data_IF_736725161680
#
_entry.id   IF_736725161680
#
_cell.length_a   1.000
_cell.length_b   1.000
_cell.length_c   1.000
_cell.angle_alpha   90.00
_cell.angle_beta   90.00
_cell.angle_gamma   90.00
#
_symmetry.space_group_name_H-M   'P 1'
#
loop_
_entity.id
_entity.type
_entity.pdbx_description
1 polymer ?
#
# COMPACT_ATOMS: atom_id res chain seq x y z
N UNK A 1 23.56 -10.97 6.19
CA UNK A 1 23.75 -11.49 5.33
C UNK A 1 22.79 -12.40 4.58
N UNK A 2 22.08 -12.24 4.60
CA UNK A 2 20.89 -13.59 4.18
C UNK A 2 19.70 -13.31 3.43
N UNK A 3 20.23 -11.86 2.01
CA UNK A 3 19.82 -11.68 1.29
C UNK A 3 20.07 -12.36 -0.39
N UNK A 4 19.11 -13.34 -1.10
CA UNK A 4 19.27 -13.99 -1.91
C UNK A 4 20.27 -13.18 -3.43
N UNK A 5 19.53 -11.79 -3.60
CA UNK A 5 20.34 -10.74 -4.21
C UNK A 5 21.78 -10.42 -4.52
N UNK A 6 22.29 -10.77 -3.26
CA UNK A 6 23.65 -10.75 -3.16
C UNK A 6 24.63 -11.58 -3.76
N UNK A 7 24.08 -12.76 -4.47
CA UNK A 7 24.83 -14.05 -4.97
C UNK A 7 24.43 -13.87 -6.39
N UNK A 8 24.69 -12.31 -7.23
CA UNK A 8 24.36 -11.90 -8.68
C UNK A 8 26.01 -11.45 -8.42
N UNK A 9 27.49 -11.92 -8.61
CA UNK A 9 28.48 -11.55 -8.63
C UNK A 9 28.88 -10.54 -9.57
N UNK A 10 28.31 -10.58 -10.47
CA UNK A 10 28.87 -9.45 -11.94
C UNK A 10 27.39 -9.14 -12.63
N UNK A 11 26.26 -7.98 -11.79
CA UNK A 11 25.36 -7.43 -12.40
C UNK A 11 25.29 -7.08 -13.53
N UNK A 12 24.43 -6.49 -14.70
CA UNK A 12 24.94 -5.21 -15.80
C UNK A 12 24.78 -4.00 -15.37
N UNK A 13 23.94 -3.68 -14.43
CA UNK A 13 23.61 -2.31 -13.72
C UNK A 13 22.67 -2.58 -12.56
N UNK A 14 23.02 -1.83 -11.29
CA UNK A 14 22.56 -2.03 -9.61
C UNK A 14 21.52 -0.79 -9.64
N UNK A 15 20.68 -0.88 -9.14
CA UNK A 15 19.31 0.46 -8.72
C UNK A 15 18.78 -0.14 -7.22
N UNK A 16 19.06 1.12 -6.66
CA UNK A 16 17.95 1.07 -5.62
C UNK A 16 17.22 2.05 -5.05
N UNK A 17 16.12 1.05 -4.83
CA UNK A 17 14.69 1.92 -4.91
C UNK A 17 14.42 3.01 -3.73
N UNK A 18 13.38 3.98 -3.84
CA UNK A 18 12.95 4.52 -2.60
C UNK A 18 13.21 3.26 -1.24
N UNK A 19 14.48 3.64 -0.05
CA UNK A 19 14.52 2.88 1.15
C UNK A 19 13.57 3.78 2.48
N UNK A 20 13.14 3.22 3.30
CA UNK A 20 12.21 2.93 4.84
C UNK A 20 12.17 2.01 5.74
N UNK A 21 11.21 2.25 6.45
CA UNK A 21 11.78 1.16 7.50
C UNK A 21 10.90 0.07 7.60
N UNK A 22 11.65 -0.69 6.59
CA UNK A 22 11.62 -1.76 6.37
C UNK A 22 12.52 -3.33 7.05
N UNK A 23 11.97 -4.07 7.25
CA UNK A 23 13.06 -5.10 7.69
C UNK A 23 13.91 -4.87 9.01
N UNK A 24 13.09 -3.67 9.70
CA UNK A 24 14.26 -3.91 10.83
C UNK A 24 14.79 -4.86 12.03
N UNK A 25 14.45 -5.21 12.33
CA UNK A 25 15.21 -6.89 13.15
C UNK A 25 16.14 -7.53 12.36
N UNK A 26 16.27 -7.42 10.99
CA UNK A 26 17.20 -8.37 10.14
C UNK A 26 18.39 -7.26 9.61
N UNK A 27 17.67 -5.73 9.11
CA UNK A 27 19.06 -4.88 8.60
C UNK A 27 19.28 -3.63 9.30
N UNK A 28 18.30 -3.20 10.90
CA UNK A 28 18.93 -2.53 11.38
C UNK A 28 17.34 -1.15 11.85
N UNK A 29 17.43 -0.69 13.01
CA UNK A 29 16.77 0.28 13.30
C UNK A 29 16.92 1.58 12.84
N UNK A 30 17.66 1.95 11.82
CA UNK A 30 17.90 3.24 11.60
C UNK A 30 18.40 3.19 9.60
N UNK A 31 17.96 4.51 8.81
CA UNK A 31 17.80 3.90 7.70
C UNK A 31 19.37 4.31 7.18
N UNK A 32 20.35 4.42 7.79
CA UNK A 32 21.73 4.47 7.35
C UNK A 32 22.22 2.91 7.82
N UNK A 33 21.66 1.76 8.47
CA UNK A 33 21.69 0.41 8.99
C UNK A 33 20.93 -0.27 7.66
N UNK A 34 20.15 0.06 7.26
CA UNK A 34 18.93 -0.60 5.89
C UNK A 34 19.71 0.08 5.13
N UNK A 35 20.16 1.30 4.75
CA UNK A 35 21.07 1.47 3.61
C UNK A 35 22.50 1.29 3.28
N UNK A 36 23.35 0.44 4.82
CA UNK A 36 24.43 -0.04 4.57
C UNK A 36 24.43 -1.51 4.18
N UNK A 37 22.77 -2.39 4.19
CA UNK A 37 22.68 -3.73 3.80
C UNK A 37 22.66 -3.69 2.27
N UNK A 38 21.81 -2.75 2.40
CA UNK A 38 21.15 -2.58 0.77
C UNK A 38 22.37 -2.04 -0.62
N UNK A 39 23.08 -1.34 -0.11
CA UNK A 39 24.34 -0.70 -0.68
C UNK A 39 25.06 -2.24 -1.35
N UNK A 40 25.18 -2.76 0.01
CA UNK A 40 26.18 -4.48 -0.54
C UNK A 40 25.60 -4.84 -1.41
N UNK A 41 24.69 -3.90 -2.75
CA UNK A 41 24.43 -4.76 -4.63
C UNK A 41 25.31 -3.78 -5.16
N UNK A 42 26.04 -2.80 -4.61
CA UNK A 42 26.86 -1.80 -5.69
C UNK A 42 28.15 -2.88 -6.03
N UNK A 43 28.31 -2.79 -6.95
CA UNK A 43 29.42 -3.68 -7.24
C UNK A 43 30.27 -2.63 -8.29
N UNK A 44 31.87 -2.51 -8.04
CA UNK A 44 32.95 -1.98 -8.76
C UNK A 44 32.93 -2.15 -10.49
N UNK A 45 33.01 -1.25 -10.84
CA UNK A 45 32.72 -0.95 -12.53
C UNK A 45 31.41 -1.37 -13.07
N UNK A 46 30.59 -1.59 -12.27
CA UNK A 46 29.07 -2.15 -12.64
C UNK A 46 28.25 -0.50 -12.23
N UNK A 47 27.34 0.06 -13.03
CA UNK A 47 26.70 1.80 -13.04
C UNK A 47 26.09 1.22 -11.98
N UNK A 48 25.45 1.84 -11.19
CA UNK A 48 24.73 1.88 -9.99
C UNK A 48 24.05 3.64 -10.04
N UNK A 49 22.53 3.10 -9.73
CA UNK A 49 21.38 4.21 -9.80
C UNK A 49 20.64 3.74 -8.67
N UNK A 50 20.28 5.15 -8.22
CA UNK A 50 19.58 5.04 -7.17
C UNK A 50 18.26 6.47 -7.51
N UNK A 51 17.12 6.77 -6.48
CA UNK A 51 16.52 7.47 -6.58
C UNK A 51 16.83 8.78 -5.02
N UNK A 52 16.32 9.73 -4.87
CA UNK A 52 16.52 10.74 -3.57
C UNK A 52 15.82 10.17 -2.24
N UNK A 53 17.42 9.75 -1.54
CA UNK A 53 16.90 9.13 -0.18
C UNK A 53 16.96 10.22 1.13
N UNK A 54 16.33 9.89 1.89
CA UNK A 54 16.61 10.43 3.51
C UNK A 54 18.32 10.71 3.80
N UNK A 55 18.74 12.05 4.15
CA UNK A 55 19.90 12.34 4.03
C UNK A 55 21.07 11.34 4.51
N UNK A 56 20.35 10.60 5.89
CA UNK A 56 20.85 9.32 6.62
C UNK A 56 21.52 8.43 5.86
N UNK A 57 20.30 7.72 4.46
CA UNK A 57 20.39 6.99 3.93
C UNK A 57 21.62 7.25 2.39
N UNK A 58 20.95 8.62 2.20
CA UNK A 58 22.14 9.11 1.11
C UNK A 58 23.26 9.26 1.27
N UNK A 59 23.99 9.50 2.58
CA UNK A 59 25.11 9.19 2.94
C UNK A 59 25.65 8.34 2.90
N UNK A 60 25.42 7.17 3.37
CA UNK A 60 25.83 5.89 3.07
C UNK A 60 25.78 5.24 1.99
N UNK A 61 24.81 5.34 1.67
CA UNK A 61 24.89 5.39 -0.56
C UNK A 61 25.92 5.37 -1.33
N UNK A 62 26.06 6.80 -0.92
CA UNK A 62 27.37 7.59 -1.78
C UNK A 62 28.91 7.48 -0.68
N UNK A 63 28.91 7.06 0.30
CA UNK A 63 30.28 6.60 0.68
C UNK A 63 30.59 5.30 0.21
N UNK A 64 29.36 4.54 0.21
CA UNK A 64 29.74 3.03 -0.37
C UNK A 64 30.35 3.14 -1.98
N UNK A 65 29.19 3.47 -2.76
CA UNK A 65 29.91 4.02 -3.53
C UNK A 65 30.70 4.70 -4.21
N UNK A 66 31.66 5.62 -3.21
CA UNK A 66 33.19 6.34 -3.52
C UNK A 66 34.15 5.69 -2.94
N UNK A 67 33.66 4.53 -2.14
CA UNK A 67 34.47 3.17 -1.56
C UNK A 67 34.67 2.40 -2.34
N UNK A 68 34.23 1.93 -3.08
CA UNK A 68 34.39 1.12 -4.36
C UNK A 68 34.86 2.24 -5.52
N UNK A 69 34.85 3.11 -5.91
CA UNK A 69 35.01 3.85 -7.55
C UNK A 69 33.98 3.70 -8.57
N UNK A 70 32.81 3.91 -7.49
CA UNK A 70 31.51 3.74 -8.77
C UNK A 70 30.77 5.17 -8.77
N UNK A 71 30.37 5.59 -9.80
CA UNK A 71 29.68 6.58 -9.92
C UNK A 71 27.92 6.74 -9.79
N UNK A 72 27.66 6.61 -8.35
CA UNK A 72 26.17 6.64 -8.01
C UNK A 72 25.20 7.89 -8.59
N UNK A 73 24.60 7.14 -9.82
CA UNK A 73 23.55 8.80 -10.29
C UNK A 73 22.01 8.61 -9.57
N UNK A 74 21.79 9.95 -8.89
CA UNK A 74 20.58 9.99 -8.83
C UNK A 74 19.60 10.44 -9.65
N UNK A 75 18.56 9.29 -9.97
CA UNK A 75 17.35 9.69 -11.47
C UNK A 75 16.17 10.41 -10.85
N UNK A 76 15.92 11.40 -11.63
CA UNK A 76 14.99 12.27 -11.42
C UNK A 76 13.66 11.28 -11.50
N UNK A 77 12.83 11.52 -11.13
CA UNK A 77 11.14 11.38 -11.10
C UNK A 77 10.96 10.94 -12.89
N UNK A 78 10.03 10.71 -13.36
CA UNK A 78 9.83 10.58 -15.07
C UNK A 78 9.11 11.37 -15.09
N UNK A 79 9.32 12.64 -15.71
CA UNK A 79 7.92 13.91 -17.17
C UNK A 79 6.76 13.19 -17.49
N UNK A 80 6.25 13.39 -17.02
CA UNK A 80 4.85 13.01 -17.30
C UNK A 80 4.49 13.03 -18.98
N UNK A 81 5.15 14.43 -19.27
CA UNK A 81 4.98 14.98 -20.46
C UNK A 81 5.86 13.99 -21.54
N UNK A 82 6.87 13.12 -20.97
CA UNK A 82 7.31 12.42 -21.78
C UNK A 82 6.74 11.07 -22.38
N UNK A 83 5.28 11.01 -21.58
CA UNK A 83 4.34 10.09 -22.30
C UNK A 83 3.92 10.02 -23.01
N UNK A 84 3.84 11.55 -23.79
CA UNK A 84 2.70 11.15 -24.66
C UNK A 84 1.20 11.73 -24.41
N UNK A 85 1.00 11.92 -23.34
CA UNK A 85 0.01 12.11 -22.42
C UNK A 85 -0.98 10.34 -22.24
N UNK A 86 -0.11 9.64 -22.22
CA UNK A 86 -0.89 8.59 -21.36
C UNK A 86 -0.16 8.46 -20.21
N UNK A 87 -0.89 7.47 -19.02
CA UNK A 87 -0.63 7.47 -18.01
C UNK A 87 0.28 5.87 -17.60
N UNK A 88 0.83 6.13 -16.17
CA UNK A 88 1.83 4.68 -15.77
C UNK A 88 0.42 3.71 -15.58
N UNK A 89 0.88 2.85 -15.79
CA UNK A 89 0.23 1.43 -15.71
C UNK A 89 -0.48 1.19 -14.14
N UNK A 90 0.90 1.40 -13.62
CA UNK A 90 1.02 1.73 -11.95
C UNK A 90 0.48 2.95 -11.76
N UNK A 91 -0.81 3.05 -10.56
CA UNK A 91 -1.08 4.02 -9.78
C UNK A 91 -0.56 4.31 -8.95
N UNK A 92 -0.27 6.12 -8.29
CA UNK A 92 0.42 6.40 -7.58
C UNK A 92 1.51 7.59 -7.82
N UNK A 93 1.77 8.99 -6.88
CA UNK A 93 2.51 9.80 -7.80
C UNK A 93 3.99 8.85 -7.58
N UNK A 94 4.45 8.14 -6.08
CA UNK A 94 5.48 7.21 -6.29
C UNK A 94 5.87 6.65 -7.18
N UNK A 95 5.24 6.25 -8.47
CA UNK A 95 5.24 5.30 -9.50
C UNK A 95 6.02 5.86 -10.30
N UNK A 96 5.91 7.41 -10.65
CA UNK A 96 6.66 8.62 -11.27
C UNK A 96 8.67 8.30 -11.01
N UNK A 97 8.54 8.35 -9.72
CA UNK A 97 9.94 7.87 -9.10
C UNK A 97 10.28 6.68 -9.69
N UNK A 98 9.50 5.48 -9.28
CA UNK A 98 10.03 4.39 -9.67
C UNK A 98 10.14 3.96 -11.21
N UNK A 99 9.44 4.70 -11.84
CA UNK A 99 9.65 4.96 -13.42
C UNK A 99 10.88 5.34 -13.96
N UNK A 100 11.16 6.37 -13.35
CA UNK A 100 12.39 6.99 -14.18
C UNK A 100 13.80 6.40 -13.36
N UNK A 101 13.77 5.73 -12.39
CA UNK A 101 14.58 5.04 -11.94
C UNK A 101 15.14 3.34 -12.94
N UNK A 102 13.52 2.63 -13.37
CA UNK A 102 13.45 1.57 -14.34
C UNK A 102 13.98 2.16 -15.38
N UNK A 103 13.56 3.33 -16.20
CA UNK A 103 14.08 4.07 -17.71
C UNK A 103 15.47 3.78 -17.31
N UNK A 104 15.98 4.24 -16.33
CA UNK A 104 17.27 4.43 -16.34
C UNK A 104 18.25 2.80 -16.28
N UNK A 105 17.87 2.06 -15.84
CA UNK A 105 18.46 0.56 -15.37
C UNK A 105 17.89 -0.14 -16.38
N UNK A 106 16.63 0.25 -17.43
CA UNK A 106 16.47 -0.42 -18.47
C UNK A 106 17.35 -0.09 -19.88
N UNK A 107 17.87 1.22 -20.03
CA UNK A 107 18.32 2.10 -20.81
C UNK A 107 19.69 1.59 -20.97
N UNK A 108 20.37 1.55 -19.52
CA UNK A 108 21.86 1.18 -19.24
C UNK A 108 21.67 -0.40 -19.78
N UNK A 109 20.76 -0.89 -19.16
CA UNK A 109 21.12 -2.91 -19.32
C UNK A 109 20.95 -3.06 -20.69
N UNK A 110 20.21 -2.10 -21.71
CA UNK A 110 20.13 -2.55 -23.21
C UNK A 110 21.81 -1.72 -24.02
N UNK A 111 21.99 -0.64 -23.67
CA UNK A 111 23.22 -0.13 -24.23
C UNK A 111 24.31 -1.15 -23.94
N UNK A 112 24.57 -1.87 -22.17
CA UNK A 112 25.46 -2.35 -22.49
C UNK A 112 25.71 -3.80 -22.82
N UNK A 113 24.33 -4.47 -23.48
CA UNK A 113 24.20 -5.51 -23.98
C UNK A 113 23.73 -5.57 -25.30
N UNK A 114 24.36 -4.40 -26.13
CA UNK A 114 24.49 -4.64 -27.39
C UNK A 114 23.49 -4.24 -28.03
N UNK A 115 22.16 -3.62 -27.47
CA UNK A 115 20.56 -3.48 -27.93
C UNK A 115 20.72 -1.89 -28.13
N UNK A 116 21.80 -1.02 -28.83
CA UNK A 116 21.97 0.47 -28.91
C UNK A 116 21.02 0.66 -30.12
N UNK A 117 20.23 0.50 -30.73
CA UNK A 117 19.21 0.65 -31.77
C UNK A 117 18.03 1.35 -31.31
N UNK A 118 17.37 0.74 -29.60
CA UNK A 118 16.57 0.77 -28.95
C UNK A 118 16.89 1.73 -28.34
N UNK A 119 17.88 2.18 -27.90
CA UNK A 119 18.70 3.18 -26.87
C UNK A 119 18.75 4.67 -27.43
N UNK A 120 19.23 4.35 -28.60
CA UNK A 120 19.36 6.18 -29.67
C UNK A 120 17.92 6.09 -30.41
N UNK A 121 16.91 5.66 -29.92
CA UNK A 121 15.64 6.03 -30.50
C UNK A 121 15.08 7.76 -29.58
N UNK A 122 16.16 8.58 -29.62
CA UNK A 122 15.58 10.20 -29.21
C UNK A 122 15.19 10.58 -30.11
N UNK A 123 13.53 10.42 -29.68
CA UNK A 123 12.79 11.41 -30.35
C UNK A 123 12.58 12.78 -29.88
N UNK A 124 13.29 13.87 -29.63
CA UNK A 124 13.58 14.99 -29.00
C UNK A 124 12.31 15.38 -28.47
N UNK A 125 11.85 15.07 -27.13
CA UNK A 125 10.87 15.66 -26.37
C UNK A 125 10.02 14.33 -25.65
N UNK A 126 10.02 12.63 -26.19
CA UNK A 126 9.32 11.60 -26.21
C UNK A 126 10.30 10.85 -25.58
N UNK A 127 9.96 9.64 -24.97
CA UNK A 127 10.65 8.24 -24.61
C UNK A 127 10.03 7.36 -25.75
N UNK A 128 11.26 6.38 -26.09
CA UNK A 128 10.86 5.49 -27.34
C UNK A 128 9.73 4.70 -27.09
N UNK A 129 8.62 4.54 -27.86
CA UNK A 129 8.11 3.79 -28.22
C UNK A 129 7.75 2.49 -27.12
N UNK A 130 8.79 1.10 -27.30
CA UNK A 130 8.61 0.44 -26.14
C UNK A 130 9.12 0.86 -24.84
N UNK A 131 9.46 1.79 -24.63
CA UNK A 131 9.47 2.36 -23.15
C UNK A 131 8.41 2.59 -22.39
N UNK A 132 7.12 3.38 -23.12
CA UNK A 132 6.15 3.95 -23.26
C UNK A 132 5.01 3.03 -22.70
N UNK A 133 5.10 1.71 -24.06
CA UNK A 133 4.29 0.53 -23.83
C UNK A 133 4.45 -0.24 -22.60
N UNK A 134 5.87 -0.41 -22.09
CA UNK A 134 6.08 -1.29 -21.09
C UNK A 134 5.52 -0.34 -19.49
N UNK A 135 5.91 1.29 -19.73
CA UNK A 135 5.59 1.92 -18.71
C UNK A 135 4.02 1.69 -18.34
N UNK A 136 3.01 1.93 -19.72
CA UNK A 136 1.77 1.91 -19.44
C UNK A 136 0.90 0.48 -19.58
N UNK A 137 1.55 -0.37 -19.80
CA UNK A 137 1.52 -1.60 -19.35
C UNK A 137 1.56 -2.62 -18.32
N UNK A 138 2.39 -1.96 -17.52
CA UNK A 138 2.59 -2.46 -15.94
C UNK A 138 1.97 -2.05 -15.07
N UNK A 139 1.28 -3.37 -14.54
CA UNK A 139 0.73 -4.27 -13.59
C UNK A 139 1.63 -5.19 -12.35
N UNK A 140 1.06 -4.53 -11.32
CA UNK A 140 1.37 -5.20 -10.37
C UNK A 140 0.50 -5.55 -8.99
N UNK A 141 -0.08 -7.42 -9.28
CA UNK A 141 -1.42 -7.53 -8.31
C UNK A 141 -0.56 -7.60 -6.69
N UNK A 142 -1.63 -6.70 -6.32
CA UNK A 142 -1.72 -6.51 -4.97
C UNK A 142 -0.83 -4.75 -4.37
N UNK A 143 -0.67 -3.99 -5.48
CA UNK A 143 0.07 -2.43 -5.55
C UNK A 143 -1.61 -1.80 -6.51
N UNK A 144 -2.07 -0.88 -5.71
CA UNK A 144 -2.81 0.08 -5.75
C UNK A 144 -4.05 -0.83 -6.83
N UNK A 145 -4.39 -1.89 -6.64
CA UNK A 145 -5.32 -2.59 -7.23
C UNK A 145 -6.77 -2.50 -6.75
N UNK A 146 -7.78 -2.09 -8.22
CA UNK A 146 -9.33 -2.12 -7.46
C UNK A 146 -9.87 -3.56 -7.95
N UNK A 147 -10.83 -4.42 -7.04
CA UNK A 147 -11.00 -5.10 -7.72
C UNK A 147 -12.66 -5.27 -7.31
N UNK A 148 -13.30 -4.84 -7.83
CA UNK A 148 -15.07 -5.46 -7.58
C UNK A 148 -15.32 -6.70 -7.69
N UNK A 149 -16.21 -7.30 -6.12
CA UNK A 149 -16.63 -8.84 -5.72
C UNK A 149 -17.02 -9.28 -6.85
N UNK A 150 -16.81 -10.30 -7.59
CA UNK A 150 -17.99 -10.84 -8.72
C UNK A 150 -18.77 -11.83 -8.55
N UNK A 151 -19.06 -12.03 -6.82
CA UNK A 151 -20.06 -13.16 -6.15
C UNK A 151 -20.84 -12.70 -5.60
N UNK A 152 -20.78 -11.33 -5.72
CA UNK A 152 -22.31 -10.24 -5.30
C UNK A 152 -23.11 -10.76 -6.70
N UNK A 153 -24.00 -11.36 -7.23
CA UNK A 153 -25.12 -10.66 -7.62
C UNK A 153 -25.89 -9.93 -7.72
N UNK A 154 -25.40 -8.39 -8.08
CA UNK A 154 -25.69 -7.66 -8.74
C UNK A 154 -26.22 -7.05 -9.19
N UNK A 155 -27.15 -6.27 -10.32
CA UNK A 155 -27.28 -5.38 -11.38
C UNK A 155 -25.99 -4.47 -11.40
N UNK A 156 -25.49 -4.32 -10.24
CA UNK A 156 -24.49 -3.39 -10.67
C UNK A 156 -23.28 -4.01 -10.53
N UNK A 157 -21.58 -3.94 -11.26
CA UNK A 157 -20.36 -3.86 -10.48
C UNK A 157 -20.47 -2.56 -9.86
N UNK A 158 -20.41 -2.79 -8.33
CA UNK A 158 -19.90 -1.68 -8.14
C UNK A 158 -20.44 -1.49 -6.56
N UNK A 159 -21.26 -2.46 -5.89
CA UNK A 159 -21.97 -2.54 -4.49
C UNK A 159 -21.26 -2.73 -3.57
N UNK A 160 -19.65 -3.80 -4.17
CA UNK A 160 -18.69 -4.01 -3.22
C UNK A 160 -17.48 -4.14 -3.92
N UNK A 161 -16.75 -3.50 -3.87
CA UNK A 161 -15.14 -3.20 -4.39
C UNK A 161 -14.15 -3.11 -3.15
N UNK A 162 -12.97 -3.96 -3.68
CA UNK A 162 -11.86 -4.17 -2.72
C UNK A 162 -10.41 -3.58 -3.34
N UNK A 163 -10.22 -2.21 -2.43
CA UNK A 163 -9.04 -2.04 -3.00
C UNK A 163 -7.67 -2.61 -2.32
N UNK A 164 -6.77 -3.02 -3.49
CA UNK A 164 -5.94 -3.94 -2.92
C UNK A 164 -4.69 -3.40 -2.52
N UNK A 165 -3.77 -3.09 -1.38
CA UNK A 165 -2.46 -2.76 -1.05
C UNK A 165 -2.01 -3.11 -0.11
N UNK A 166 -0.94 -3.82 -0.44
CA UNK A 166 0.30 -4.51 0.02
C UNK A 166 0.65 -3.62 1.35
N UNK A 167 1.21 -2.33 1.41
CA UNK A 167 1.79 -1.55 2.33
C UNK A 167 2.18 -1.91 3.56
N UNK A 168 2.52 -1.70 4.32
CA UNK A 168 2.92 -2.25 5.41
C UNK A 168 4.42 -1.68 6.33
N UNK A 169 4.40 -0.91 5.93
CA UNK A 169 5.81 0.49 6.81
C UNK A 169 4.72 1.88 6.72
N UNK A 170 5.49 3.06 7.79
CA UNK A 170 4.15 4.07 7.86
C UNK A 170 4.68 4.82 6.55
N UNK A 171 5.41 5.08 5.65
CA UNK A 171 5.64 5.39 4.70
C UNK A 171 4.56 4.87 3.65
N UNK A 172 5.02 3.62 3.53
CA UNK A 172 3.83 3.18 2.10
C UNK A 172 2.47 3.21 2.57
N UNK A 173 2.06 3.22 4.31
CA UNK A 173 1.11 3.62 4.50
C UNK A 173 0.43 4.83 4.08
N UNK A 174 1.07 5.91 4.19
CA UNK A 174 0.67 7.36 3.74
C UNK A 174 0.25 7.07 1.95
N UNK A 175 1.33 6.52 1.14
CA UNK A 175 0.77 6.57 0.03
C UNK A 175 0.27 5.57 -0.08
N UNK A 176 -0.49 4.79 0.75
CA UNK A 176 -1.83 3.74 0.43
C UNK A 176 -2.92 4.54 0.22
N UNK A 177 -3.07 4.90 1.43
CA UNK A 177 -4.27 6.29 1.81
C UNK A 177 -4.28 7.27 0.66
N UNK A 178 -3.47 8.31 0.23
CA UNK A 178 -3.35 9.16 -0.69
C UNK A 178 -4.33 8.16 -1.79
N UNK A 179 -3.56 7.31 -2.27
CA UNK A 179 -4.59 6.13 -3.22
C UNK A 179 -5.53 6.17 -3.34
N UNK A 180 -6.56 5.37 -2.24
CA UNK A 180 -7.19 5.04 -1.45
C UNK A 180 -8.03 6.13 -1.57
N UNK A 181 -7.86 7.59 -1.21
CA UNK A 181 -8.91 8.67 -1.07
C UNK A 181 -9.27 9.14 -2.67
N UNK A 182 -8.21 9.45 -3.52
CA UNK A 182 -8.10 9.72 -4.58
C UNK A 182 -9.10 8.84 -5.98
N UNK A 183 -8.96 7.27 -5.49
CA UNK A 183 -9.78 6.69 -6.25
C UNK A 183 -11.39 6.39 -5.93
N UNK A 184 -11.44 6.08 -4.21
CA UNK A 184 -12.94 6.40 -4.26
C UNK A 184 -13.56 7.72 -4.21
N UNK A 185 -13.00 8.67 -4.62
CA UNK A 185 -13.43 9.88 -4.99
C UNK A 185 -14.06 9.83 -6.65
N UNK A 186 -13.16 9.15 -7.29
CA UNK A 186 -13.28 9.16 -8.66
C UNK A 186 -12.30 9.71 -9.71
N UNK A 187 -11.12 10.52 -8.55
CA UNK A 187 -9.94 11.65 -9.23
C UNK A 187 -9.55 10.96 -10.13
N UNK A 188 -9.43 9.60 -10.43
CA UNK A 188 -8.06 8.99 -11.17
C UNK A 188 -8.96 8.23 -12.32
N UNK A 189 -10.13 8.41 -12.49
CA UNK A 189 -10.79 6.98 -13.49
C UNK A 189 -10.58 8.19 -14.92
N UNK A 190 -10.29 7.48 -16.37
CA UNK A 190 -10.35 8.13 -17.55
C UNK A 190 -12.15 8.23 -18.00
N UNK A 191 -12.91 9.08 -18.43
CA UNK A 191 -13.73 9.64 -18.75
C UNK A 191 -14.86 7.97 -19.58
N UNK A 192 -14.07 7.32 -19.50
CA UNK A 192 -14.37 5.84 -19.71
C UNK A 192 -15.73 5.08 -19.02
N UNK A 193 -15.84 5.61 -17.39
CA UNK A 193 -16.74 5.22 -16.97
C UNK A 193 -17.93 6.29 -16.25
N UNK A 194 -18.55 7.18 -16.87
CA UNK A 194 -19.42 7.82 -16.96
C UNK A 194 -20.60 6.95 -16.75
N UNK A 195 -21.42 6.74 -15.78
CA UNK A 195 -22.01 5.98 -15.53
C UNK A 195 -23.26 6.66 -16.63
N UNK A 196 -23.74 6.09 -17.69
CA UNK A 196 -24.90 6.53 -18.52
C UNK A 196 -25.65 7.62 -17.58
N UNK A 197 -25.97 8.49 -18.34
CA UNK A 197 -27.30 8.85 -17.82
C UNK A 197 -28.13 8.81 -16.79
N UNK A 198 -27.46 9.35 -15.19
CA UNK A 198 -28.02 9.28 -14.20
C UNK A 198 -29.30 9.72 -14.37
N UNK A 199 -30.32 8.52 -14.33
CA UNK A 199 -31.98 8.40 -13.75
C UNK A 199 -31.95 9.38 -12.40
N UNK A 200 -32.73 10.69 -12.30
CA UNK A 200 -32.62 11.11 -11.22
C UNK A 200 -33.58 10.35 -10.33
N UNK A 201 -34.26 9.67 -10.87
CA UNK A 201 -35.06 8.53 -9.98
C UNK A 201 -34.89 7.35 -9.04
N UNK A 202 -33.19 7.15 -9.17
CA UNK A 202 -32.95 6.27 -8.29
C UNK A 202 -31.95 6.76 -6.76
N UNK A 203 -32.51 6.22 -5.87
CA UNK A 203 -32.20 6.39 -4.75
C UNK A 203 -30.65 6.94 -4.44
N UNK A 204 -30.04 8.08 -4.22
CA UNK A 204 -28.75 8.06 -3.51
C UNK A 204 -28.40 7.01 -3.06
N UNK A 205 -27.29 6.16 -3.10
CA UNK A 205 -26.99 5.31 -2.74
C UNK A 205 -25.75 5.60 -1.49
N UNK A 206 -26.02 5.00 -0.18
CA UNK A 206 -24.86 5.73 0.41
C UNK A 206 -23.46 4.77 0.65
N UNK A 207 -22.67 5.06 0.22
CA UNK A 207 -21.37 4.75 -0.34
C UNK A 207 -20.31 4.61 1.36
N UNK A 208 -20.02 3.96 1.78
CA UNK A 208 -19.46 3.41 3.28
C UNK A 208 -17.74 2.61 2.99
N UNK A 209 -16.86 3.59 3.09
CA UNK A 209 -15.55 3.03 3.44
C UNK A 209 -15.46 2.12 4.78
N UNK A 210 -14.97 1.02 4.13
CA UNK A 210 -14.37 -0.22 4.88
C UNK A 210 -12.98 -0.16 5.33
N UNK A 211 -12.20 -0.37 6.60
CA UNK A 211 -10.74 -0.98 6.19
C UNK A 211 -11.07 -2.47 6.69
N UNK A 212 -10.28 -3.28 6.32
CA UNK A 212 -9.75 -4.79 6.22
C UNK A 212 -8.64 -4.67 6.59
N UNK A 213 -8.21 -5.12 7.74
CA UNK A 213 -6.54 -4.67 8.27
C UNK A 213 -5.73 -5.98 8.90
N UNK A 214 -4.49 -6.26 8.77
CA UNK A 214 -3.92 -7.29 9.27
C UNK A 214 -2.38 -6.87 9.14
N UNK A 215 -1.38 -6.67 10.18
CA UNK A 215 -0.02 -6.60 9.81
C UNK A 215 0.30 -8.16 10.42
N UNK A 216 1.72 -8.54 10.62
CA UNK A 216 2.42 -9.63 11.14
C UNK A 216 3.30 -9.08 12.65
N UNK A 217 3.12 -9.86 13.69
CA UNK A 217 3.62 -9.07 14.53
C UNK A 217 4.80 -8.52 14.96
N UNK A 218 5.53 -8.64 14.16
CA UNK A 218 7.11 -8.30 14.01
C UNK A 218 6.97 -6.66 13.38
N UNK A 219 5.70 -6.32 13.10
CA UNK A 219 5.32 -4.47 13.16
C UNK A 219 4.55 -3.90 14.02
N UNK A 220 4.78 -2.96 14.06
CA UNK A 220 3.97 -1.90 15.42
C UNK A 220 2.55 -1.05 14.19
N UNK A 221 1.65 -2.22 14.60
CA UNK A 221 -0.18 -1.43 14.32
C UNK A 221 0.11 0.08 14.60
N UNK A 222 0.63 0.58 16.05
CA UNK A 222 0.63 2.08 16.22
C UNK A 222 1.50 2.92 15.43
N UNK A 223 2.31 2.36 14.65
CA UNK A 223 3.30 3.28 13.54
C UNK A 223 2.46 3.10 12.07
N UNK A 224 1.34 2.10 11.81
CA UNK A 224 1.07 1.77 10.71
C UNK A 224 -0.60 2.69 10.64
N UNK A 225 -1.30 2.41 11.54
CA UNK A 225 -2.55 3.03 11.73
C UNK A 225 -2.65 4.08 11.46
N UNK A 226 -2.17 5.02 12.19
CA UNK A 226 -2.03 6.87 12.24
C UNK A 226 -1.71 7.72 11.06
N UNK A 227 -0.61 7.28 10.41
CA UNK A 227 -0.38 7.78 9.01
C UNK A 227 -1.33 7.50 8.12
N UNK A 228 -1.91 5.71 8.04
CA UNK A 228 -2.99 5.80 7.05
C UNK A 228 -3.99 6.43 7.13
N UNK A 229 -4.29 6.54 8.39
CA UNK A 229 -6.16 7.05 9.10
C UNK A 229 -5.99 8.40 8.82
N UNK A 230 -4.67 9.57 9.05
CA UNK A 230 -4.57 10.98 8.52
C UNK A 230 -5.04 11.57 7.66
N UNK A 231 -3.98 10.62 6.65
CA UNK A 231 -3.88 10.67 5.21
C UNK A 231 -5.31 10.73 4.40
N UNK A 232 -6.02 9.60 5.04
CA UNK A 232 -7.36 9.62 4.71
C UNK A 232 -8.35 10.38 4.80
N UNK A 233 -8.05 11.01 6.26
CA UNK A 233 -9.24 12.29 6.77
C UNK A 233 -8.93 13.66 6.14
N UNK A 234 -7.41 14.00 6.06
CA UNK A 234 -7.10 15.53 5.15
C UNK A 234 -7.33 15.39 4.06
N UNK A 235 -8.04 14.74 3.50
CA UNK A 235 -8.69 14.07 2.25
C UNK A 235 -9.88 13.44 2.35
N UNK A 236 -10.87 14.48 3.17
CA UNK A 236 -12.28 13.74 3.83
C UNK A 236 -12.97 12.26 3.15
N UNK A 237 -11.95 11.62 3.32
CA UNK A 237 -12.29 10.31 3.99
C UNK A 237 -11.69 9.41 4.86
N UNK A 238 -13.15 8.86 5.31
CA UNK A 238 -13.23 8.40 6.66
C UNK A 238 -13.78 6.92 6.93
N UNK A 239 -12.96 5.94 7.24
CA UNK A 239 -13.60 4.52 7.60
C UNK A 239 -14.64 4.54 8.47
N UNK A 240 -15.85 3.74 7.80
CA UNK A 240 -16.80 3.79 8.78
C UNK A 240 -16.84 2.06 10.27
N UNK A 241 -15.67 1.89 9.18
CA UNK A 241 -15.42 0.52 10.24
C UNK A 241 -14.35 -0.42 10.08
N UNK A 242 -13.88 -0.71 11.04
CA UNK A 242 -12.47 -1.19 10.44
C UNK A 242 -12.82 -3.21 10.94
N UNK A 243 -12.40 -4.14 9.80
CA UNK A 243 -12.42 -5.27 10.28
C UNK A 243 -10.94 -5.90 10.18
N UNK A 244 -10.52 -6.87 11.46
CA UNK A 244 -9.37 -7.26 11.76
C UNK A 244 -9.41 -8.97 11.51
N UNK A 245 -8.65 -9.57 10.59
CA UNK A 245 -8.67 -10.88 10.46
C UNK A 245 -7.41 -11.72 10.39
N UNK A 246 -7.14 -13.08 10.87
CA UNK A 246 -5.95 -13.76 11.69
C UNK A 246 -5.70 -13.74 9.50
N UNK A 247 -4.51 -14.11 9.27
CA UNK A 247 -3.77 -14.72 8.09
C UNK A 247 -4.23 -16.12 7.90
N UNK A 248 -4.77 -16.66 6.40
CA UNK A 248 -5.23 -17.60 6.13
C UNK A 248 -3.44 -17.95 5.65
N UNK A 249 -3.05 -17.81 5.18
CA UNK A 249 -1.17 -17.98 4.68
C UNK A 249 -0.22 -17.50 5.69
N UNK A 250 0.09 -18.65 6.31
CA UNK A 250 1.19 -18.57 7.22
C UNK A 250 2.39 -18.54 6.96
N UNK A 251 3.53 -17.56 7.07
CA UNK A 251 4.98 -17.41 6.90
C UNK A 251 5.69 -18.26 7.77
N UNK A 252 6.24 -19.35 6.88
CA UNK A 252 7.19 -19.81 7.05
C UNK A 252 8.31 -19.37 7.24
N UNK A 253 9.17 -18.94 8.36
CA UNK A 253 10.63 -18.41 8.49
C UNK A 253 11.80 -19.59 7.12
N UNK A 254 12.18 -19.50 6.31
CA UNK A 254 12.94 -20.09 6.08
C UNK A 254 14.18 -20.82 6.64
N UNK A 255 14.30 -22.39 6.86
CA UNK A 255 14.92 -22.53 7.53
C UNK A 255 14.67 -23.11 9.48
N UNK A 256 13.24 -23.07 9.26
CA UNK A 256 12.18 -23.64 10.74
C UNK A 256 11.35 -25.63 9.99
N UNK A 257 11.87 -26.11 9.55
CA UNK A 257 11.16 -27.42 9.58
C UNK A 257 10.60 -27.97 10.54
N UNK A 258 9.04 -27.43 10.47
CA UNK A 258 8.33 -28.34 11.52
C UNK A 258 7.10 -28.67 10.80
N UNK A 259 6.91 -30.03 10.79
CA UNK A 259 5.74 -30.76 10.26
C UNK A 259 4.80 -30.05 11.01
N UNK A 260 3.87 -30.03 10.07
CA UNK A 260 2.44 -29.75 10.47
C UNK A 260 1.47 -30.60 11.36
N UNK A 261 1.77 -30.67 12.21
CA UNK A 261 0.62 -31.38 13.16
C UNK A 261 -1.07 -30.88 13.08
N UNK A 262 -2.03 -31.67 12.05
CA UNK A 262 -3.11 -31.20 12.13
C UNK A 262 -3.99 -31.25 13.71
N UNK A 263 -4.21 -30.56 14.32
CA UNK A 263 -5.30 -30.42 14.97
C UNK A 263 -5.96 -29.35 15.21
N UNK A 264 -7.62 -29.31 15.02
CA UNK A 264 -8.35 -27.70 14.77
C UNK A 264 -8.12 -27.49 16.11
N UNK A 265 -7.39 -26.21 16.89
CA UNK A 265 -7.69 -25.31 17.58
C UNK A 265 -8.51 -24.18 17.17
N UNK A 266 -8.95 -23.61 18.55
CA UNK A 266 -9.50 -22.43 17.98
C UNK A 266 -8.86 -21.36 17.45
N UNK A 267 -9.02 -20.57 16.70
CA UNK A 267 -7.78 -19.67 16.06
C UNK A 267 -7.39 -18.24 16.97
N UNK A 268 -6.40 -18.39 17.58
CA UNK A 268 -5.84 -17.28 18.49
C UNK A 268 -5.96 -16.51 17.62
N UNK A 269 -6.82 -15.35 18.69
CA UNK A 269 -7.23 -14.06 17.72
C UNK A 269 -6.62 -12.81 19.13
N UNK A 270 -5.40 -12.90 19.33
CA UNK A 270 -4.96 -12.51 20.79
C UNK A 270 -4.34 -11.28 19.49
N UNK A 271 -3.41 -11.47 18.65
CA UNK A 271 -3.00 -10.71 17.94
C UNK A 271 -3.98 -9.94 17.12
N UNK A 272 -5.37 -10.36 16.66
CA UNK A 272 -6.28 -9.31 16.05
C UNK A 272 -6.99 -8.40 17.23
N UNK A 273 -7.20 -8.79 18.05
CA UNK A 273 -7.56 -8.28 19.50
C UNK A 273 -6.29 -7.05 20.16
N UNK A 274 -5.05 -7.61 19.53
CA UNK A 274 -4.15 -6.41 19.65
C UNK A 274 -4.39 -5.50 18.50
N UNK A 275 -4.27 -5.66 17.44
CA UNK A 275 -4.56 -4.47 16.28
C UNK A 275 -6.00 -3.92 16.27
N UNK A 276 -6.93 -4.59 17.02
CA UNK A 276 -8.08 -3.80 16.99
C UNK A 276 -8.02 -2.68 18.24
N UNK A 277 -7.14 -3.06 19.33
CA UNK A 277 -7.25 -2.19 20.67
C UNK A 277 -6.25 -1.02 20.00
N UNK A 278 -5.41 -0.96 19.02
CA UNK A 278 -4.57 0.11 18.64
C UNK A 278 -5.15 0.74 17.78
N UNK A 279 -5.85 0.23 17.02
CA UNK A 279 -7.24 1.48 15.93
C UNK A 279 -8.17 1.98 17.05
N UNK A 280 -8.56 1.48 18.10
CA UNK A 280 -9.97 2.34 18.85
C UNK A 280 -9.25 3.60 19.29
N UNK A 281 -7.79 3.07 20.17
CA UNK A 281 -7.18 3.83 20.23
C UNK A 281 -6.64 5.20 19.97
N UNK A 282 -6.51 4.91 18.16
CA UNK A 282 -5.80 5.89 17.35
C UNK A 282 -7.54 6.61 17.19
N UNK A 283 -8.95 6.15 17.57
CA UNK A 283 -10.07 6.77 17.01
C UNK A 283 -10.22 7.91 18.43
N UNK A 284 -9.78 7.04 19.59
CA UNK A 284 -9.94 8.13 21.04
C UNK A 284 -9.47 9.38 21.11
N UNK A 285 -7.72 9.20 20.47
CA UNK A 285 -6.92 10.56 20.46
C UNK A 285 -7.34 11.55 19.06
N UNK A 286 -8.21 11.57 18.18
CA UNK A 286 -8.54 12.44 17.32
C UNK A 286 -9.67 13.18 17.94
N UNK A 287 -10.48 11.91 18.03
CA UNK A 287 -11.59 12.88 19.25
C UNK A 287 -11.48 13.72 20.15
N UNK A 288 -10.55 13.51 20.80
CA UNK A 288 -9.95 14.28 21.90
C UNK A 288 -9.17 15.21 21.57
N UNK A 289 -8.72 15.85 20.59
CA UNK A 289 -7.99 17.11 19.89
C UNK A 289 -8.56 17.21 19.14
N UNK A 290 -10.07 17.34 18.31
CA UNK A 290 -10.91 17.95 18.04
C UNK A 290 -11.74 18.83 19.21
N UNK A 291 -12.08 18.17 20.49
CA UNK A 291 -12.78 18.49 21.59
C UNK A 291 -11.81 19.77 22.13
N UNK A 292 -10.59 19.64 21.89
CA UNK A 292 -9.51 20.65 22.57
C UNK A 292 -9.52 22.11 21.79
N UNK A 293 -9.94 21.90 20.50
CA UNK A 293 -10.12 22.69 20.11
C UNK A 293 -11.38 24.03 19.64
N UNK A 294 -12.14 23.78 20.59
CA UNK A 294 -13.48 24.75 20.87
C UNK A 294 -12.89 24.75 22.34
N UNK A 295 -12.83 26.17 22.37
CA UNK A 295 -12.90 27.21 23.72
C UNK A 295 -13.14 26.88 24.92
N UNK A 296 -11.96 27.17 25.72
CA UNK A 296 -12.07 27.79 26.94
C UNK A 296 -13.13 28.49 27.60
N UNK A 297 -13.68 27.50 28.28
CA UNK A 297 -14.76 27.90 29.35
C UNK A 297 -14.82 27.08 31.03
N UNK A 298 -14.70 27.71 32.26
CA UNK A 298 -14.55 26.81 32.71
C UNK A 298 -15.80 26.71 33.45
N UNK A 299 -16.96 25.86 33.35
CA UNK A 299 -17.83 25.23 34.90
C UNK A 299 -17.96 24.26 35.14
N UNK A 300 -17.97 24.12 36.21
CA UNK A 300 -18.88 23.13 37.57
C UNK A 300 -19.00 22.26 37.35
N UNK A 301 -18.20 21.37 37.91
CA UNK A 301 -19.31 19.65 38.54
C UNK A 301 -20.00 19.56 38.79
N UNK A 302 -21.47 19.25 37.99
CA UNK A 302 -22.46 18.19 39.03
C UNK A 302 -22.56 16.73 38.65
N UNK A 303 -22.90 15.69 39.38
CA UNK A 303 -22.71 14.11 39.31
C UNK A 303 -24.53 14.50 39.04
N UNK A 304 -24.51 13.95 37.30
CA UNK A 304 -25.87 12.68 37.19
C UNK A 304 -25.81 11.22 36.78
N UNK A 305 -26.61 10.24 36.91
CA UNK A 305 -26.35 9.13 36.22
C UNK A 305 -27.37 8.88 35.24
N UNK A 306 -27.16 8.17 33.86
CA UNK A 306 -27.97 8.38 33.07
C UNK A 306 -27.33 7.67 31.70
N UNK A 307 -27.24 6.60 31.15
CA UNK A 307 -27.76 5.68 29.86
C UNK A 307 -26.89 6.67 29.25
N UNK A 308 -25.90 5.68 28.47
CA UNK A 308 -24.95 5.45 27.31
C UNK A 308 -25.88 3.86 26.52
N UNK A 309 -26.24 4.22 25.29
CA UNK A 309 -27.12 3.92 23.99
C UNK A 309 -25.62 3.26 23.50
N UNK A 310 -25.96 2.14 23.28
CA UNK A 310 -25.17 1.31 22.77
C UNK A 310 -24.28 1.41 21.55
N UNK A 311 -23.34 2.81 21.23
CA UNK A 311 -22.29 2.89 20.25
C UNK A 311 -22.18 1.54 19.44
N UNK A 312 -22.70 1.10 18.19
CA UNK A 312 -22.02 0.14 17.71
C UNK A 312 -20.77 0.54 17.45
N UNK A 313 -19.89 -0.72 17.38
CA UNK A 313 -18.38 -0.29 17.50
C UNK A 313 -17.53 -0.39 15.95
N UNK A 314 -16.98 0.74 16.23
CA UNK A 314 -16.32 1.25 14.68
C UNK A 314 -15.36 0.09 14.51
N UNK A 315 -15.18 -0.88 15.16
CA UNK A 315 -13.97 -2.00 15.18
C UNK A 315 -14.64 -3.11 15.59
N UNK A 316 -14.08 -4.50 13.94
CA UNK A 316 -14.67 -5.87 15.01
C UNK A 316 -13.58 -6.89 14.38
N UNK A 317 -13.36 -7.82 15.31
CA UNK A 317 -12.62 -9.25 15.02
C UNK A 317 -13.32 -10.20 14.51
N UNK A 318 -12.74 -10.74 13.04
CA UNK A 318 -13.37 -11.74 12.63
C UNK A 318 -12.65 -12.70 13.17
N UNK A 319 -12.57 -14.04 13.34
CA UNK A 319 -12.11 -15.57 13.54
C UNK A 319 -11.58 -16.25 12.52
N UNK A 320 -11.68 -15.85 11.09
CA UNK A 320 -11.64 -16.04 9.64
C UNK A 320 -11.68 -14.90 8.56
N UNK A 321 -10.57 -14.58 7.33
CA UNK A 321 -11.07 -13.90 6.14
C UNK A 321 -12.07 -14.33 5.48
N UNK A 322 -12.59 -15.38 5.49
CA UNK A 322 -13.44 -16.06 4.60
C UNK A 322 -14.96 -15.59 5.24
N UNK A 323 -15.45 -15.43 6.72
CA UNK A 323 -15.97 -15.08 7.77
C UNK A 323 -16.66 -13.72 7.32
N UNK A 324 -15.26 -12.96 7.39
CA UNK A 324 -15.17 -10.92 6.94
C UNK A 324 -15.98 -10.76 5.67
N UNK A 325 -15.27 -11.53 4.48
CA UNK A 325 -15.85 -10.90 3.13
C UNK A 325 -17.44 -11.81 3.17
N UNK A 326 -17.60 -12.67 4.06
CA UNK A 326 -19.23 -13.49 3.60
C UNK A 326 -19.94 -12.10 4.14
N UNK A 327 -19.49 -11.71 5.19
CA UNK A 327 -20.08 -10.28 6.52
C UNK A 327 -20.51 -9.54 5.19
N UNK A 328 -18.67 -9.06 4.51
CA UNK A 328 -19.26 -8.03 3.26
C UNK A 328 -20.07 -7.95 2.48
N UNK A 329 -20.14 -9.26 1.92
CA UNK A 329 -21.08 -9.82 0.17
C UNK A 329 -22.49 -9.77 1.56
N UNK A 330 -23.07 -10.48 2.54
CA UNK A 330 -24.43 -10.14 3.24
C UNK A 330 -24.84 -8.93 3.12
N UNK A 331 -23.79 -7.74 4.24
CA UNK A 331 -24.26 -6.46 4.28
C UNK A 331 -24.79 -5.90 2.89
N UNK A 332 -23.97 -6.06 1.55
CA UNK A 332 -24.29 -5.52 0.25
C UNK A 332 -25.59 -6.22 -0.02
N UNK A 333 -25.88 -7.69 -0.01
CA UNK A 333 -27.17 -8.18 -0.50
C UNK A 333 -27.94 -7.79 0.12
N UNK A 334 -28.11 -7.71 1.55
CA UNK A 334 -29.40 -6.86 2.50
C UNK A 334 -29.52 -5.85 2.54
N UNK A 335 -28.75 -4.80 2.17
CA UNK A 335 -28.84 -3.67 2.01
C UNK A 335 -28.74 -2.33 0.42
N UNK A 336 -29.30 -3.02 -0.15
CA UNK A 336 -29.14 -2.99 -1.70
C UNK A 336 -28.78 -0.73 -1.73
N UNK A 337 -29.38 0.27 -0.68
CA UNK A 337 -28.94 0.93 -0.75
C UNK A 337 -27.48 1.58 -0.24
N UNK A 338 -26.75 0.74 -0.01
CA UNK A 338 -25.13 0.75 0.04
C UNK A 338 -24.56 0.68 -0.44
N UNK A 339 -23.41 0.52 -1.38
CA UNK A 339 -22.05 0.31 -1.89
C UNK A 339 -21.12 0.74 -0.47
N UNK A 340 -20.18 -0.49 -0.41
CA UNK A 340 -19.05 -0.99 0.33
C UNK A 340 -17.68 -0.55 -0.51
N UNK A 341 -16.95 0.37 -0.14
CA UNK A 341 -15.72 0.65 -0.65
C UNK A 341 -14.85 -0.05 0.38
N UNK A 342 -13.82 -1.02 0.29
CA UNK A 342 -13.16 -1.88 1.22
C UNK A 342 -12.08 -1.65 0.79
N UNK A 343 -10.99 -1.13 1.51
CA UNK A 343 -9.21 -1.17 1.83
C UNK A 343 -8.50 -2.17 2.17
N UNK A 344 -8.33 -2.97 1.74
CA UNK A 344 -7.45 -4.12 1.99
C UNK A 344 -5.88 -3.52 2.05
N UNK A 345 -5.20 -3.65 3.39
CA UNK A 345 -3.86 -3.29 3.34
C UNK A 345 -3.26 -3.93 5.04
N UNK A 346 -2.22 -3.70 5.25
CA UNK A 346 -1.50 -3.40 6.06
C UNK A 346 -0.07 -4.98 5.79
N UNK A 347 -0.21 -5.69 5.02
CA UNK A 347 0.04 -6.71 4.99
C UNK A 347 -0.02 -7.45 3.17
N UNK A 348 1.13 -7.71 2.38
CA UNK A 348 1.11 -8.87 1.06
C UNK A 348 0.19 -10.17 1.58
N UNK A 349 0.41 -10.88 2.85
CA UNK A 349 -0.50 -12.30 2.76
C UNK A 349 -2.00 -11.84 2.49
N UNK A 350 -2.22 -10.77 3.69
CA UNK A 350 -3.66 -10.54 3.82
C UNK A 350 -4.13 -10.42 1.94
N UNK A 351 -3.38 -9.24 1.25
CA UNK A 351 -3.90 -8.88 -0.23
C UNK A 351 -3.76 -9.81 -1.24
N UNK A 352 -2.76 -10.75 -0.88
CA UNK A 352 -2.80 -12.16 -1.59
C UNK A 352 -3.87 -13.17 -1.21
N UNK A 353 -4.15 -13.24 -0.09
CA UNK A 353 -5.53 -14.11 0.17
C UNK A 353 -6.90 -13.52 0.03
N UNK A 354 -6.63 -12.17 -0.08
CA UNK A 354 -8.21 -11.70 -0.64
C UNK A 354 -8.39 -11.97 -2.08
N UNK A 355 -7.25 -11.63 -2.73
CA UNK A 355 -6.65 -11.65 -4.17
C UNK A 355 -7.67 -13.53 -4.83
N UNK A 356 -7.38 -14.26 -3.37
CA UNK A 356 -8.23 -15.53 -4.14
C UNK A 356 -9.53 -15.84 -3.75
N UNK A 357 -10.11 -15.19 -2.79
CA UNK A 357 -11.41 -15.21 -2.97
C UNK A 357 -12.44 -14.33 -3.53
N UNK A 358 -11.63 -13.54 -4.06
CA UNK A 358 -12.59 -12.44 -4.73
C UNK A 358 -12.56 -12.74 -6.53
N UNK A 359 -11.73 -13.28 -7.00
CA UNK A 359 -11.59 -13.69 -8.16
C UNK A 359 -12.49 -14.94 -8.72
N UNK A 360 -13.21 -15.34 -9.36
CA UNK A 360 -13.96 -16.31 -9.86
C UNK A 360 -12.67 -17.51 -10.41
#
# INVERSE_FOLDING_TARGET
MYDAMFQVQKPVVCGITSLGYDHMEILGYTLGEIAGEKAGIIKRGIPAFTVQQPDEAMCVLEDEASSLNVDLQVVQPLDVNLLNGLKLGLEGEHQYVNAGLAIALSFTWLRRTGHLELANQEHAGSLPEQFIKGLTAATFQGRAQIVPDQYVDSENDGDLVFYLDGAHSPESMEICAKWFSGAVKGENQPDKVKPQVFDPSSAERVQLEILLFNCMSVRDPELLLPPLMKTCASQDVHFKKALFVPNVSVYHKVGTHNLTSSTVSEPNLSWQLTLQRAWDNSMQNDKGREAKQVDHVPEEKNDDSGKSGGSESSSVVFSSLPLAIKWLRDTVRQNQSVSLQVLVTGSLHLVGDVLKLTRK
#
